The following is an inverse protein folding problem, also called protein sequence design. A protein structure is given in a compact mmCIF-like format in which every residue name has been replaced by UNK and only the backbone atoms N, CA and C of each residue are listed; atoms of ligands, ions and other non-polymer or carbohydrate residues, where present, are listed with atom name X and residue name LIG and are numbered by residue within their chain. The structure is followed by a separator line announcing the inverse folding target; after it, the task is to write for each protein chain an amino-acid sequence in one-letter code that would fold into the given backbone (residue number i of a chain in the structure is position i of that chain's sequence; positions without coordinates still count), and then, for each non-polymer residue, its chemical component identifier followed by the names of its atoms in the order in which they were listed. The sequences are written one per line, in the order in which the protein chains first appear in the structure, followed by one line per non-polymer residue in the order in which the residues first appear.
data_IF_018216233987
#
_entry.id   IF_018216233987
#
_cell.length_a   1.000
_cell.length_b   1.000
_cell.length_c   1.000
_cell.angle_alpha   90.00
_cell.angle_beta   90.00
_cell.angle_gamma   90.00
#
_symmetry.space_group_name_H-M   'P 1'
#
loop_
_entity.id
_entity.type
_entity.pdbx_description
1 polymer ?
#
# COMPACT_ATOMS: atom_id res chain seq x y z
N UNK A 1 17.30 -16.93 4.62
CA UNK A 1 16.36 -16.36 4.06
C UNK A 1 17.34 -14.62 4.21
N UNK A 2 18.29 -14.72 4.63
CA UNK A 2 19.72 -13.82 4.25
C UNK A 2 19.30 -13.38 2.42
N UNK A 3 20.11 -14.68 1.97
CA UNK A 3 20.36 -14.18 0.33
C UNK A 3 19.24 -13.51 -0.06
N UNK A 4 18.04 -13.96 -0.12
CA UNK A 4 16.65 -13.10 -0.24
C UNK A 4 16.87 -11.60 -0.60
N UNK A 5 16.69 -11.52 0.98
CA UNK A 5 16.95 -10.11 1.12
C UNK A 5 17.89 -9.18 0.13
N UNK A 6 19.53 -9.85 0.76
CA UNK A 6 20.65 -8.70 -0.01
C UNK A 6 20.72 -9.53 -1.68
N UNK A 7 19.69 -10.01 -2.36
CA UNK A 7 19.44 -9.82 -3.49
C UNK A 7 18.72 -9.69 -4.39
N UNK A 8 16.90 -9.68 -3.57
CA UNK A 8 16.04 -9.26 -4.37
C UNK A 8 15.41 -7.90 -3.26
N UNK A 9 15.38 -8.42 -2.55
CA UNK A 9 14.99 -7.24 -1.34
C UNK A 9 15.45 -5.27 -1.22
N UNK A 10 17.18 -5.95 -1.20
CA UNK A 10 17.94 -4.59 -0.70
C UNK A 10 17.87 -3.69 -2.29
N UNK A 11 17.55 -4.09 -3.42
CA UNK A 11 17.75 -3.22 -4.99
C UNK A 11 16.24 -2.47 -4.87
N UNK A 12 14.98 -3.49 -4.07
CA UNK A 12 13.74 -3.10 -4.54
C UNK A 12 13.04 -1.86 -4.13
N UNK A 13 12.40 -1.08 -5.08
CA UNK A 13 11.66 0.20 -4.46
C UNK A 13 11.00 0.56 -3.34
N UNK A 14 10.45 -0.61 -3.10
CA UNK A 14 9.93 -1.25 -1.74
C UNK A 14 10.33 -1.92 -0.59
N UNK A 15 11.67 -1.48 -0.40
CA UNK A 15 12.29 -2.40 0.02
C UNK A 15 12.13 -2.73 1.91
N UNK A 16 11.98 -1.36 2.07
CA UNK A 16 11.16 -1.45 3.88
C UNK A 16 10.36 -1.91 4.25
N UNK A 17 9.05 -2.18 3.03
CA UNK A 17 7.81 -2.72 3.27
C UNK A 17 7.99 -4.21 3.09
N UNK A 18 8.95 -4.75 2.33
CA UNK A 18 9.35 -6.60 2.28
C UNK A 18 10.18 -6.72 3.45
N UNK A 19 11.19 -5.52 3.71
CA UNK A 19 12.19 -6.17 5.05
C UNK A 19 11.33 -6.25 6.30
N UNK A 20 10.05 -5.99 6.62
CA UNK A 20 8.76 -5.56 7.86
C UNK A 20 8.26 -7.15 7.60
N UNK A 21 8.06 -7.55 6.09
CA UNK A 21 7.02 -8.83 5.96
C UNK A 21 8.25 -9.89 6.66
N UNK A 22 9.67 -9.60 5.67
CA UNK A 22 10.17 -10.89 6.13
C UNK A 22 10.81 -11.29 7.89
N UNK A 23 11.10 -9.85 8.81
CA UNK A 23 11.26 -9.70 10.22
C UNK A 23 10.35 -10.82 10.46
N UNK A 24 8.89 -9.94 10.05
CA UNK A 24 7.74 -10.98 10.58
C UNK A 24 7.57 -12.56 10.32
N UNK A 25 8.03 -13.05 9.23
CA UNK A 25 8.37 -14.32 8.80
C UNK A 25 9.50 -14.98 9.61
N UNK A 26 10.52 -14.78 9.47
CA UNK A 26 11.93 -14.92 10.55
C UNK A 26 11.57 -14.61 12.06
N UNK A 27 10.42 -13.83 12.68
CA UNK A 27 10.41 -14.56 14.06
C UNK A 27 9.40 -15.60 13.79
N UNK A 28 8.22 -15.90 12.91
CA UNK A 28 7.67 -16.94 13.37
C UNK A 28 8.49 -18.18 12.82
N UNK A 29 9.10 -18.06 12.25
CA UNK A 29 9.76 -19.08 11.08
C UNK A 29 11.62 -19.58 11.96
N UNK A 30 11.63 -18.70 12.89
CA UNK A 30 13.11 -18.53 13.08
C UNK A 30 13.60 -20.20 13.44
N UNK A 31 13.06 -21.13 14.41
CA UNK A 31 13.15 -22.34 14.16
C UNK A 31 12.80 -23.25 13.97
N UNK A 32 12.27 -22.95 12.26
CA UNK A 32 12.26 -23.78 11.51
C UNK A 32 12.61 -24.25 10.15
N UNK A 33 12.67 -25.49 9.75
CA UNK A 33 13.13 -25.55 8.96
C UNK A 33 12.07 -25.68 7.01
N UNK A 34 12.46 -25.77 6.29
CA UNK A 34 12.29 -26.00 4.82
C UNK A 34 10.91 -26.80 5.17
N UNK A 35 11.73 -28.02 5.57
CA UNK A 35 10.64 -29.05 5.58
C UNK A 35 9.77 -28.90 6.47
N UNK A 36 9.11 -27.78 7.43
CA UNK A 36 8.29 -27.65 7.99
C UNK A 36 7.36 -26.30 7.78
N UNK A 37 7.53 -26.29 6.43
CA UNK A 37 6.86 -25.48 5.58
C UNK A 37 5.68 -25.91 5.07
N UNK A 38 4.92 -26.24 6.05
CA UNK A 38 3.69 -27.01 5.37
C UNK A 38 2.69 -26.34 5.92
N UNK A 39 1.45 -27.22 5.07
CA UNK A 39 0.09 -26.22 5.13
C UNK A 39 -0.58 -26.08 6.38
N UNK A 40 -0.20 -27.39 7.59
CA UNK A 40 -0.79 -27.10 8.69
C UNK A 40 -0.25 -25.43 9.14
N UNK A 41 0.87 -25.18 8.85
CA UNK A 41 2.40 -24.66 9.77
C UNK A 41 1.84 -22.62 8.99
N UNK A 42 1.77 -22.97 7.82
CA UNK A 42 0.72 -21.87 6.82
C UNK A 42 -0.54 -21.41 7.40
N UNK A 43 -1.36 -22.38 7.69
CA UNK A 43 -2.49 -21.89 8.34
C UNK A 43 -2.26 -21.68 9.38
N UNK A 44 -1.48 -21.89 10.56
CA UNK A 44 -0.88 -21.69 11.77
C UNK A 44 -1.01 -20.00 12.14
N UNK A 45 0.38 -19.97 10.79
CA UNK A 45 0.27 -18.03 10.62
C UNK A 45 -0.63 -17.50 9.84
N UNK A 46 -1.45 -17.76 8.82
CA UNK A 46 -2.45 -17.04 9.09
C UNK A 46 -3.21 -16.56 10.05
N UNK A 47 -3.72 -17.37 11.05
CA UNK A 47 -4.54 -17.41 12.17
C UNK A 47 -4.03 -16.83 13.42
N UNK A 48 -2.92 -16.73 13.15
CA UNK A 48 -1.76 -15.43 14.36
C UNK A 48 -1.78 -14.04 14.10
N UNK A 49 -2.38 -14.06 12.41
CA UNK A 49 -2.60 -12.57 12.08
C UNK A 49 -3.69 -11.62 12.20
N UNK A 50 -3.62 -10.50 12.28
CA UNK A 50 -5.02 -9.80 12.40
C UNK A 50 -5.51 -9.61 11.10
N UNK A 51 -5.20 -10.09 9.94
CA UNK A 51 -6.13 -9.52 8.52
C UNK A 51 -5.15 -11.22 7.72
N UNK A 52 -6.15 -11.94 7.33
CA UNK A 52 -5.91 -12.87 6.43
C UNK A 52 -5.22 -12.02 5.25
N UNK A 53 -5.02 -11.22 4.66
CA UNK A 53 -4.93 -9.80 3.19
C UNK A 53 -3.39 -10.09 3.51
N UNK A 54 -3.40 -9.51 4.77
CA UNK A 54 -1.59 -9.15 5.33
C UNK A 54 -1.17 -10.97 5.24
N UNK A 55 -1.70 -11.55 6.19
CA UNK A 55 -1.51 -12.80 6.34
C UNK A 55 -0.78 -13.57 4.97
N UNK A 56 -1.32 -13.13 3.83
CA UNK A 56 -1.74 -13.44 2.44
C UNK A 56 -0.24 -13.11 1.97
N UNK A 57 0.29 -11.74 2.21
CA UNK A 57 1.33 -11.10 1.35
C UNK A 57 2.40 -11.33 2.24
N UNK A 58 2.47 -11.87 3.30
CA UNK A 58 3.47 -12.30 3.76
C UNK A 58 4.21 -13.72 3.71
N UNK A 59 3.05 -14.64 3.43
CA UNK A 59 3.09 -15.84 2.95
C UNK A 59 3.79 -15.81 1.13
N UNK A 60 3.24 -14.84 0.36
CA UNK A 60 3.74 -14.77 -0.92
C UNK A 60 5.35 -14.21 -1.19
N UNK A 61 5.60 -13.67 0.26
CA UNK A 61 7.10 -12.98 0.21
C UNK A 61 8.01 -14.10 0.53
N UNK A 62 6.83 -15.15 1.23
CA UNK A 62 8.20 -16.56 2.12
C UNK A 62 7.88 -17.26 0.88
N UNK A 63 7.42 -17.63 -0.25
CA UNK A 63 6.87 -18.46 -1.48
C UNK A 63 7.92 -17.67 -2.36
N UNK A 64 8.33 -16.68 -2.19
CA UNK A 64 9.07 -16.04 -3.23
C UNK A 64 10.92 -15.87 -3.22
N UNK A 65 10.79 -16.21 -1.63
CA UNK A 65 12.53 -16.16 -1.04
C UNK A 65 12.80 -17.72 -1.03
N UNK A 66 11.97 -18.52 -1.06
CA UNK A 66 11.82 -20.20 -1.26
C UNK A 66 11.77 -20.32 -2.50
N UNK A 67 11.46 -19.95 -3.64
CA UNK A 67 11.49 -19.66 -4.89
C UNK A 67 12.96 -19.07 -5.66
N UNK A 68 13.62 -17.76 -4.93
CA UNK A 68 14.65 -17.71 -4.96
C UNK A 68 15.75 -18.23 -4.51
N UNK A 69 15.72 -19.11 -3.28
CA UNK A 69 16.79 -20.00 -2.98
C UNK A 69 16.77 -21.50 -3.28
N UNK A 70 15.85 -21.97 -3.90
CA UNK A 70 15.47 -23.30 -4.87
C UNK A 70 16.09 -22.79 -6.41
N UNK A 71 16.34 -21.42 -6.98
CA UNK A 71 16.72 -21.51 -8.51
C UNK A 71 18.43 -21.02 -8.28
N UNK A 72 18.75 -20.19 -7.01
CA UNK A 72 19.89 -20.37 -6.57
C UNK A 72 20.61 -21.92 -6.10
N UNK A 73 19.81 -22.69 -5.98
CA UNK A 73 20.55 -24.36 -6.14
C UNK A 73 20.81 -24.75 -4.51
N UNK A 74 20.12 -24.05 -4.14
CA UNK A 74 20.92 -23.97 -2.28
C UNK A 74 19.89 -25.42 -1.73
N UNK A 75 18.85 -25.39 -2.67
CA UNK A 75 17.50 -26.85 -1.88
C UNK A 75 17.37 -27.18 -3.48
N UNK A 76 16.90 -28.62 -3.59
CA UNK A 76 16.29 -29.17 -4.22
C UNK A 76 14.83 -29.60 -4.43
N UNK A 77 13.82 -29.77 -3.56
CA UNK A 77 13.03 -30.14 -3.09
C UNK A 77 11.93 -28.87 -3.64
N UNK A 78 10.62 -29.27 -4.40
CA UNK A 78 9.83 -28.19 -4.20
C UNK A 78 9.03 -27.92 -2.86
N UNK A 79 9.16 -26.84 -2.75
CA UNK A 79 8.44 -26.50 -1.27
C UNK A 79 6.77 -25.65 -1.44
N UNK A 80 5.94 -26.02 -1.81
CA UNK A 80 4.87 -25.41 -2.05
C UNK A 80 4.48 -24.39 -0.63
N UNK A 81 4.13 -23.32 -0.29
CA UNK A 81 3.38 -22.35 0.85
C UNK A 81 2.07 -22.31 0.32
N UNK A 82 0.86 -22.92 1.44
CA UNK A 82 -0.26 -22.89 1.13
C UNK A 82 -0.41 -21.39 1.42
N UNK A 83 -1.24 -20.80 0.86
CA UNK A 83 -1.89 -19.52 0.69
C UNK A 83 -3.45 -19.25 0.95
N UNK A 84 -3.72 -18.66 1.86
CA UNK A 84 -5.29 -18.40 2.60
C UNK A 84 -5.98 -18.21 1.00
N UNK A 85 -7.20 -18.40 0.74
CA UNK A 85 -8.14 -17.73 -0.22
C UNK A 85 -7.89 -16.17 -0.49
N UNK A 86 -7.93 -15.75 -1.70
CA UNK A 86 -7.90 -14.37 -2.46
C UNK A 86 -8.77 -13.67 -1.77
N UNK A 87 -8.90 -12.61 -0.97
CA UNK A 87 -9.94 -11.53 -1.12
C UNK A 87 -10.74 -11.28 -1.64
N UNK A 88 -12.01 -10.93 -1.51
CA UNK A 88 -12.94 -10.19 -2.75
C UNK A 88 -12.46 -9.18 -3.24
N UNK A 89 -12.53 -9.02 -4.70
CA UNK A 89 -12.36 -7.26 -5.09
C UNK A 89 -13.48 -6.74 -4.50
N UNK A 90 -12.72 -5.48 -4.29
CA UNK A 90 -13.97 -4.41 -4.03
C UNK A 90 -14.72 -4.16 -5.06
N UNK A 91 -15.85 -4.34 -4.79
CA UNK A 91 -17.32 -4.11 -6.15
C UNK A 91 -18.30 -2.74 -5.99
N UNK A 92 -17.98 -2.16 -4.59
CA UNK A 92 -18.76 -0.32 -4.71
C UNK A 92 -17.39 0.39 -4.59
N UNK A 93 -17.73 1.06 -5.68
CA UNK A 93 -17.71 2.71 -5.99
C UNK A 93 -18.46 3.57 -5.40
N UNK A 94 -17.64 5.02 -5.10
CA UNK A 94 -18.46 5.91 -4.71
C UNK A 94 -19.41 6.71 -5.88
N UNK A 95 -20.43 6.67 -5.45
CA UNK A 95 -21.11 7.59 -6.64
C UNK A 95 -20.63 9.09 -6.24
N UNK A 96 -21.06 9.90 -7.50
CA UNK A 96 -21.19 11.26 -7.29
C UNK A 96 -21.08 12.01 -5.91
N UNK A 97 -22.28 11.93 -5.99
CA UNK A 97 -22.59 12.71 -4.43
C UNK A 97 -22.17 12.10 -3.14
N UNK A 98 -21.70 11.06 -3.29
CA UNK A 98 -20.87 10.52 -2.13
C UNK A 98 -19.31 11.45 -2.17
N UNK A 99 -18.97 11.60 -3.34
CA UNK A 99 -17.73 12.12 -3.88
C UNK A 99 -17.77 13.65 -3.28
N UNK A 100 -18.99 14.13 -3.60
CA UNK A 100 -19.13 15.41 -3.69
C UNK A 100 -19.38 15.78 -1.87
N UNK A 101 -20.00 14.97 -1.20
CA UNK A 101 -19.72 14.95 0.00
C UNK A 101 -19.03 14.66 0.64
N UNK A 102 -17.69 13.78 0.14
CA UNK A 102 -16.59 13.72 0.88
C UNK A 102 -16.05 15.20 0.63
N UNK A 103 -15.71 15.59 -0.42
CA UNK A 103 -15.51 17.09 -0.67
C UNK A 103 -15.59 18.09 -0.18
N UNK A 104 -16.63 18.04 0.27
CA UNK A 104 -17.87 18.68 0.88
C UNK A 104 -17.10 19.18 2.81
N UNK A 105 -17.28 17.84 3.45
CA UNK A 105 -16.84 17.67 4.36
C UNK A 105 -14.90 17.61 4.56
N UNK A 106 -13.86 17.60 3.79
CA UNK A 106 -12.77 17.96 3.59
C UNK A 106 -12.58 19.29 3.50
N UNK A 107 -13.56 19.92 2.49
CA UNK A 107 -13.37 21.33 2.99
C UNK A 107 -13.66 22.66 3.70
N UNK A 108 -14.47 21.91 4.48
CA UNK A 108 -15.10 22.18 5.87
C UNK A 108 -14.46 21.82 7.20
N UNK A 109 -13.98 20.61 7.00
CA UNK A 109 -12.73 20.21 8.36
C UNK A 109 -12.29 21.46 8.89
N UNK A 110 -12.21 21.56 10.19
CA UNK A 110 -11.23 22.30 10.99
C UNK A 110 -10.95 21.68 11.94
N UNK A 111 -9.51 22.27 12.73
CA UNK A 111 -9.22 22.02 13.97
C UNK A 111 -10.14 22.07 15.00
N UNK A 112 -9.90 20.68 15.69
CA UNK A 112 -11.08 20.33 16.63
C UNK A 112 -12.18 19.52 15.76
N UNK A 113 -12.09 19.51 14.88
CA UNK A 113 -13.60 18.37 14.52
C UNK A 113 -13.57 17.48 13.94
N UNK A 114 -12.56 16.58 15.13
CA UNK A 114 -11.87 15.35 15.12
C UNK A 114 -13.59 14.71 16.06
N UNK A 115 -13.85 13.82 15.78
CA UNK A 115 -15.04 12.86 16.85
C UNK A 115 -14.49 12.58 17.80
N UNK A 116 -14.53 13.08 19.41
CA UNK A 116 -14.49 12.43 20.26
C UNK A 116 -14.12 11.23 20.25
N UNK A 117 -12.80 11.11 20.73
CA UNK A 117 -12.54 9.50 21.30
C UNK A 117 -13.78 9.61 22.10
N UNK A 118 -14.17 7.94 22.37
CA UNK A 118 -15.51 7.75 23.42
C UNK A 118 -15.24 8.44 24.92
N UNK A 119 -16.18 9.64 25.20
CA UNK A 119 -16.08 9.97 26.26
C UNK A 119 -15.82 11.81 26.09
N UNK A 120 -14.95 12.25 25.41
CA UNK A 120 -14.84 13.34 24.57
C UNK A 120 -15.95 14.51 24.28
N UNK A 121 -15.72 15.44 24.33
CA UNK A 121 -16.97 16.56 23.57
C UNK A 121 -16.66 16.55 22.08
N UNK A 122 -17.27 16.57 21.23
CA UNK A 122 -16.89 16.63 19.93
C UNK A 122 -16.18 18.01 19.52
N UNK A 123 -15.19 18.49 18.94
CA UNK A 123 -14.76 20.00 19.04
C UNK A 123 -15.21 20.39 18.06
N UNK A 124 -16.63 20.71 17.61
CA UNK A 124 -17.40 21.67 16.76
C UNK A 124 -16.80 22.76 17.12
N UNK A 125 -15.63 23.27 16.43
CA UNK A 125 -14.83 24.66 16.55
C UNK A 125 -15.22 25.22 15.67
N UNK A 126 -16.36 26.30 15.40
CA UNK A 126 -16.53 27.28 14.59
C UNK A 126 -15.35 28.55 14.13
N UNK A 127 -14.41 28.52 14.63
CA UNK A 127 -13.35 29.09 14.60
C UNK A 127 -12.04 28.62 14.56
N UNK A 128 -11.84 27.30 14.76
CA UNK A 128 -10.67 26.32 14.14
C UNK A 128 -9.98 26.86 13.22
N UNK A 129 -8.82 26.59 12.49
CA UNK A 129 -8.08 26.87 10.77
C UNK A 129 -8.75 25.21 10.20
N UNK A 130 -8.98 25.98 8.86
CA UNK A 130 -9.05 24.80 7.61
C UNK A 130 -7.84 23.55 7.89
N UNK A 131 -8.42 22.44 8.10
CA UNK A 131 -7.13 21.42 7.99
C UNK A 131 -7.15 20.54 6.93
N UNK A 132 -8.10 20.25 6.05
CA UNK A 132 -8.39 19.21 5.23
C UNK A 132 -8.15 19.92 3.81
N UNK A 133 -8.27 21.24 3.32
CA UNK A 133 -8.61 22.07 1.92
C UNK A 133 -7.58 21.20 0.77
N UNK A 134 -6.84 20.96 1.18
CA UNK A 134 -5.76 20.29 0.21
C UNK A 134 -6.23 18.94 -0.12
N UNK A 135 -7.08 18.17 0.96
CA UNK A 135 -7.64 17.02 0.31
C UNK A 135 -8.32 16.95 -0.57
N UNK A 136 -9.27 18.00 -0.03
CA UNK A 136 -10.47 18.47 -1.13
C UNK A 136 -10.17 18.17 -2.24
N UNK A 137 -8.94 19.00 -2.74
CA UNK A 137 -8.30 19.30 -3.77
C UNK A 137 -7.67 18.13 -4.56
N UNK A 138 -6.96 17.39 -3.88
CA UNK A 138 -6.89 15.52 -3.92
C UNK A 138 -8.11 14.82 -4.62
N UNK A 139 -8.96 14.90 -3.95
CA UNK A 139 -10.13 14.37 -4.33
C UNK A 139 -10.52 14.83 -5.53
N UNK A 140 -10.50 15.62 -5.67
CA UNK A 140 -11.13 16.61 -6.96
C UNK A 140 -10.36 16.69 -7.83
N UNK A 141 -9.23 16.31 -8.20
CA UNK A 141 -7.89 15.98 -8.97
C UNK A 141 -8.21 14.55 -9.46
N UNK A 142 -7.97 13.91 -8.34
CA UNK A 142 -7.95 12.44 -8.47
C UNK A 142 -9.46 11.76 -9.36
N UNK A 143 -10.72 12.33 -9.03
CA UNK A 143 -11.63 12.06 -9.56
C UNK A 143 -12.03 12.24 -11.19
N UNK A 144 -11.13 13.88 -11.24
CA UNK A 144 -11.44 14.19 -12.34
C UNK A 144 -10.38 13.84 -13.83
N UNK A 145 -9.53 13.18 -13.11
CA UNK A 145 -8.42 13.00 -13.83
C UNK A 145 -7.86 11.14 -13.89
N UNK A 146 -9.00 10.51 -13.28
CA UNK A 146 -8.91 9.52 -12.76
C UNK A 146 -7.33 8.09 -12.35
N UNK A 147 -6.71 9.42 -12.02
CA UNK A 147 -4.76 9.46 -11.92
C UNK A 147 -5.03 8.82 -10.39
N UNK A 148 -4.04 7.91 -10.20
CA UNK A 148 -3.11 7.59 -8.53
C UNK A 148 -2.99 8.08 -7.93
N UNK A 149 -3.28 7.99 -6.58
CA UNK A 149 -3.01 9.03 -5.58
C UNK A 149 -1.39 9.45 -5.77
N UNK A 150 -0.02 8.64 -6.33
CA UNK A 150 1.26 9.11 -6.03
C UNK A 150 1.03 10.17 -7.53
N UNK A 151 0.37 9.69 -8.71
CA UNK A 151 0.37 10.93 -9.55
C UNK A 151 0.10 12.27 -9.40
N UNK A 152 -0.99 12.33 -8.70
CA UNK A 152 -1.89 13.48 -7.80
C UNK A 152 -0.84 14.36 -6.89
N UNK A 153 -0.22 13.47 -6.37
CA UNK A 153 0.06 14.08 -5.19
C UNK A 153 2.16 14.32 -5.49
N UNK A 154 2.51 13.85 -6.95
CA UNK A 154 3.54 14.34 -7.13
C UNK A 154 3.44 15.77 -8.16
N UNK A 155 1.85 16.23 -8.26
CA UNK A 155 2.29 16.60 -9.44
C UNK A 155 2.11 18.41 -9.26
N UNK A 156 2.69 18.99 -9.83
CA UNK A 156 3.20 20.34 -9.95
C UNK A 156 2.67 21.49 -11.22
N UNK A 157 2.97 22.85 -10.89
CA UNK A 157 2.32 23.44 -12.08
C UNK A 157 4.27 23.60 -13.48
N UNK A 158 4.58 23.22 -12.89
CA UNK A 158 5.39 23.18 -14.45
C UNK A 158 6.37 21.86 -14.16
N UNK A 159 6.55 21.41 -15.58
CA UNK A 159 7.36 20.37 -16.08
C UNK A 159 8.87 20.08 -15.08
N UNK A 160 8.48 18.68 -14.71
CA UNK A 160 9.85 18.36 -14.08
C UNK A 160 10.38 17.06 -13.82
N UNK A 161 11.61 16.66 -13.92
CA UNK A 161 11.91 15.55 -13.79
C UNK A 161 11.34 14.82 -11.99
N UNK A 162 10.92 13.88 -12.64
CA UNK A 162 9.94 12.80 -11.40
C UNK A 162 8.77 13.31 -10.74
N UNK A 163 8.31 14.37 -11.28
CA UNK A 163 6.97 15.06 -11.11
C UNK A 163 6.15 14.44 -12.42
N UNK A 164 4.54 14.63 -11.37
CA UNK A 164 3.38 14.54 -12.97
C UNK A 164 3.62 16.34 -12.99
N UNK A 165 2.66 16.83 -13.89
CA UNK A 165 2.28 18.27 -14.13
C UNK A 165 1.03 18.81 -14.68
N UNK A 166 0.61 20.28 -14.60
CA UNK A 166 -0.68 20.29 -15.14
C UNK A 166 0.18 21.38 -16.04
N UNK A 167 -0.85 21.29 -17.33
CA UNK A 167 -0.73 22.31 -18.42
C UNK A 167 -2.39 22.86 -18.01
N UNK A 168 -2.06 24.18 -17.91
CA UNK A 168 -3.41 24.49 -17.71
C UNK A 168 -4.19 25.52 -19.09
N UNK A 169 -2.67 25.98 -20.10
CA UNK A 169 -3.41 26.24 -21.42
C UNK A 169 -3.78 25.34 -22.37
N UNK A 170 -3.51 24.21 -22.18
CA UNK A 170 -4.22 22.62 -22.81
C UNK A 170 -5.14 21.74 -21.78
N UNK A 171 -5.32 22.29 -20.85
CA UNK A 171 -5.96 21.56 -20.04
C UNK A 171 -5.95 20.17 -19.63
N UNK A 172 -4.43 20.17 -20.11
CA UNK A 172 -4.06 18.41 -19.89
C UNK A 172 -3.09 18.40 -18.19
N UNK A 173 -3.27 17.03 -17.78
CA UNK A 173 -2.19 16.53 -17.15
C UNK A 173 -1.83 15.16 -17.32
N UNK A 174 -0.51 15.48 -17.35
CA UNK A 174 0.49 14.96 -17.33
C UNK A 174 0.89 14.30 -16.54
N UNK A 175 0.78 12.73 -16.51
CA UNK A 175 1.26 11.80 -15.49
C UNK A 175 3.09 11.77 -15.81
N UNK A 176 3.03 11.16 -14.48
CA UNK A 176 4.76 10.60 -14.60
C UNK A 176 5.22 9.78 -15.68
N UNK A 177 5.85 9.59 -16.36
CA UNK A 177 6.55 8.14 -17.33
C UNK A 177 6.84 7.78 -16.06
N UNK A 178 6.95 6.57 -16.16
CA UNK A 178 7.26 5.35 -15.33
C UNK A 178 8.58 5.49 -15.80
N UNK A 179 9.85 5.68 -15.44
CA UNK A 179 11.38 5.48 -15.39
C UNK A 179 12.01 3.93 -16.26
N UNK A 180 11.25 2.98 -16.39
CA UNK A 180 11.41 2.18 -16.87
C UNK A 180 11.26 2.22 -18.26
N UNK A 181 11.47 3.17 -19.08
CA UNK A 181 11.82 3.32 -20.63
C UNK A 181 12.89 4.02 -21.29
N UNK A 182 14.19 4.23 -20.68
CA UNK A 182 15.40 4.65 -21.18
C UNK A 182 16.02 3.31 -20.97
N UNK A 183 16.10 2.61 -21.58
CA UNK A 183 17.28 1.43 -22.32
C UNK A 183 17.64 2.16 -23.54
#
# INVERSE_FOLDING_TARGET
MSIYVDDVVTPHPDQQRIAKRIARLSAWWSSKTLAQVTGATCRAYVASRPSPGGARRDLQDLSAAIGHHHREGYHRELVKVALPKKGEARERWLSRSEVARLVWAAWRAREGDRPAAEGGKAGNTTVGRYTMRHLARFILLAYSTASRPGAVLTASWEAAAGRSYFDLDRGVFYRLRDRRGLR
#
